data_IF_775826584678
#
_entry.id   IF_775826584678
#
_cell.length_a   1.000
_cell.length_b   1.000
_cell.length_c   1.000
_cell.angle_alpha   90.00
_cell.angle_beta   90.00
_cell.angle_gamma   90.00
#
_symmetry.space_group_name_H-M   'P 1'
#
loop_
_entity.id
_entity.type
_entity.pdbx_description
1 polymer ?
#
# COMPACT_ATOMS: atom_id res chain seq x y z
N UNK A 1 21.49 -68.75 22.42
CA UNK A 1 21.08 -67.38 22.16
C UNK A 1 21.87 -66.46 20.92
N UNK A 2 21.73 -65.93 20.25
CA UNK A 2 22.26 -65.36 19.06
C UNK A 2 22.53 -63.71 19.20
N UNK A 3 23.80 -63.23 19.51
CA UNK A 3 23.98 -61.81 19.57
C UNK A 3 23.74 -60.95 18.35
N UNK A 4 23.01 -60.24 18.41
CA UNK A 4 22.16 -59.52 17.99
C UNK A 4 24.04 -58.16 17.49
N UNK A 5 24.71 -58.34 16.61
CA UNK A 5 25.26 -56.88 16.98
C UNK A 5 24.57 -55.88 16.64
N UNK A 6 24.61 -54.90 17.28
CA UNK A 6 24.23 -53.70 17.22
C UNK A 6 24.97 -53.03 15.78
N UNK A 7 24.10 -52.00 14.82
CA UNK A 7 24.70 -51.82 13.80
C UNK A 7 25.49 -50.08 14.49
N UNK A 8 26.57 -49.94 14.10
CA UNK A 8 27.04 -48.71 14.47
C UNK A 8 25.82 -47.16 13.93
N UNK A 9 26.13 -46.36 14.29
CA UNK A 9 25.41 -45.36 13.77
C UNK A 9 25.97 -44.36 12.39
N UNK A 10 25.20 -44.11 12.18
CA UNK A 10 24.96 -43.07 10.43
C UNK A 10 26.11 -42.01 10.76
N UNK A 11 27.16 -41.48 10.66
CA UNK A 11 28.14 -40.38 10.35
C UNK A 11 27.08 -38.99 10.32
N UNK A 12 26.20 -39.12 9.61
CA UNK A 12 25.98 -37.52 8.66
C UNK A 12 24.44 -37.12 9.80
N UNK A 13 23.89 -38.12 10.17
CA UNK A 13 22.24 -38.14 10.54
C UNK A 13 22.10 -38.17 11.69
N UNK A 14 22.90 -39.81 12.65
CA UNK A 14 22.24 -40.78 13.83
C UNK A 14 21.60 -41.56 13.35
N UNK A 15 20.60 -42.04 12.63
CA UNK A 15 20.07 -43.03 12.17
C UNK A 15 20.78 -44.53 12.30
N UNK A 16 20.27 -45.58 12.65
CA UNK A 16 20.82 -46.68 12.30
C UNK A 16 21.89 -46.89 11.02
N UNK A 17 23.40 -47.48 11.27
CA UNK A 17 23.92 -47.77 9.95
C UNK A 17 23.52 -48.60 9.17
N UNK A 18 23.55 -48.61 7.66
CA UNK A 18 23.66 -50.05 6.78
C UNK A 18 24.94 -50.36 6.31
N UNK A 19 26.42 -49.98 7.06
CA UNK A 19 27.65 -50.38 6.64
C UNK A 19 28.54 -49.24 6.28
N UNK A 20 29.69 -49.31 5.31
CA UNK A 20 30.37 -48.37 4.83
C UNK A 20 29.70 -48.00 3.47
N UNK A 21 29.65 -46.87 3.38
CA UNK A 21 29.23 -46.16 1.78
C UNK A 21 29.96 -44.61 1.71
N UNK A 22 30.31 -45.14 0.52
CA UNK A 22 31.72 -44.01 0.28
C UNK A 22 32.94 -43.50 1.58
N UNK A 23 33.64 -44.45 2.23
CA UNK A 23 34.36 -44.28 3.25
C UNK A 23 33.57 -44.12 4.95
N UNK A 24 32.64 -43.95 4.64
CA UNK A 24 31.71 -43.86 5.64
C UNK A 24 30.70 -44.29 6.25
N UNK A 25 30.22 -44.47 7.75
CA UNK A 25 29.59 -45.33 8.03
C UNK A 25 27.94 -44.60 7.79
N UNK A 26 27.29 -45.06 6.96
CA UNK A 26 26.06 -44.49 6.69
C UNK A 26 24.56 -45.19 6.63
N UNK A 27 23.65 -44.20 7.00
CA UNK A 27 22.21 -45.04 6.48
C UNK A 27 22.01 -45.19 4.75
N UNK A 28 21.10 -46.20 4.74
CA UNK A 28 20.31 -45.86 3.21
C UNK A 28 19.92 -45.23 2.86
N UNK A 29 19.44 -43.93 2.83
CA UNK A 29 18.68 -42.76 3.23
C UNK A 29 20.19 -41.62 2.67
N UNK A 30 21.35 -41.38 3.31
CA UNK A 30 22.43 -40.83 3.18
C UNK A 30 22.79 -41.14 2.52
N UNK A 31 23.54 -42.50 2.27
CA UNK A 31 24.78 -43.15 1.13
C UNK A 31 23.70 -43.12 -0.49
N UNK A 32 22.36 -43.13 -0.27
CA UNK A 32 21.00 -42.81 -1.87
C UNK A 32 21.46 -41.04 -2.03
N UNK A 33 21.33 -40.21 -1.35
CA UNK A 33 21.62 -38.77 -0.89
C UNK A 33 22.77 -38.76 -2.04
N UNK A 34 23.76 -38.89 -0.98
CA UNK A 34 25.39 -38.38 -1.74
C UNK A 34 25.72 -39.23 -3.01
N UNK A 35 24.95 -40.54 -3.11
CA UNK A 35 25.18 -41.51 -4.89
C UNK A 35 24.87 -39.71 -5.45
N UNK A 36 23.24 -39.81 -5.63
CA UNK A 36 22.30 -39.35 -6.46
C UNK A 36 23.23 -37.23 -6.28
N UNK A 37 23.53 -37.13 -5.19
CA UNK A 37 24.26 -35.58 -5.50
C UNK A 37 25.48 -35.64 -6.25
N UNK A 38 26.17 -36.53 -5.88
CA UNK A 38 27.76 -36.55 -7.13
C UNK A 38 27.07 -37.09 -8.20
N UNK A 39 26.62 -38.20 -8.44
CA UNK A 39 26.73 -38.86 -9.97
C UNK A 39 25.51 -37.82 -10.79
N UNK A 40 24.45 -37.36 -10.06
CA UNK A 40 24.06 -35.75 -10.72
C UNK A 40 24.17 -34.22 -10.48
N UNK A 41 25.58 -34.61 -10.37
CA UNK A 41 26.51 -32.67 -9.62
C UNK A 41 25.46 -32.13 -9.15
N UNK A 42 24.29 -32.35 -8.27
CA UNK A 42 23.64 -31.19 -7.90
C UNK A 42 24.18 -30.64 -6.82
N UNK A 43 24.19 -29.16 -7.17
CA UNK A 43 24.09 -27.97 -6.21
C UNK A 43 23.36 -27.70 -5.28
N UNK A 44 23.49 -27.88 -3.89
CA UNK A 44 21.93 -27.36 -3.26
C UNK A 44 22.20 -25.86 -2.65
N UNK A 45 21.43 -24.92 -2.66
CA UNK A 45 21.22 -23.51 -2.07
C UNK A 45 20.55 -23.70 -0.64
N UNK A 46 21.10 -23.45 0.49
CA UNK A 46 20.20 -23.42 1.84
C UNK A 46 19.54 -22.24 1.61
N UNK A 47 18.37 -22.38 2.15
CA UNK A 47 17.28 -21.08 2.15
C UNK A 47 17.26 -20.11 3.19
N UNK A 48 17.73 -20.65 4.71
CA UNK A 48 18.43 -19.88 5.36
C UNK A 48 19.97 -20.46 5.49
N UNK A 49 20.74 -19.74 6.95
CA UNK A 49 22.13 -19.05 7.18
C UNK A 49 23.30 -20.37 6.75
N UNK A 50 22.82 -21.47 6.12
CA UNK A 50 23.50 -22.92 5.73
C UNK A 50 23.66 -23.61 7.09
N UNK A 51 23.83 -23.22 8.37
CA UNK A 51 23.84 -23.98 9.51
C UNK A 51 22.97 -24.96 9.84
N UNK A 52 22.05 -25.70 8.95
CA UNK A 52 20.82 -26.60 9.55
C UNK A 52 21.80 -27.70 10.05
N UNK A 53 20.87 -28.09 11.47
CA UNK A 53 21.68 -29.42 12.10
C UNK A 53 20.58 -30.54 11.06
N UNK A 54 21.30 -31.46 11.25
CA UNK A 54 21.11 -33.01 10.58
C UNK A 54 20.55 -33.87 11.49
N UNK A 55 19.74 -34.36 11.50
CA UNK A 55 19.15 -35.01 12.77
C UNK A 55 17.97 -35.80 12.38
N UNK A 56 17.55 -37.37 12.43
CA UNK A 56 17.02 -38.49 12.46
C UNK A 56 15.31 -37.80 11.93
N UNK A 57 14.81 -36.63 12.72
CA UNK A 57 13.96 -36.72 12.85
C UNK A 57 12.88 -35.66 11.32
N UNK A 58 13.90 -34.89 10.53
CA UNK A 58 14.05 -33.83 9.57
C UNK A 58 13.16 -35.07 8.68
N UNK A 59 13.68 -35.85 8.53
CA UNK A 59 12.49 -37.12 7.50
C UNK A 59 10.92 -37.29 7.62
N UNK A 60 10.92 -37.50 8.99
CA UNK A 60 9.35 -37.68 9.12
C UNK A 60 8.38 -36.79 8.73
N UNK A 61 9.19 -35.21 8.77
CA UNK A 61 7.89 -33.47 8.22
C UNK A 61 7.80 -33.52 6.43
N UNK A 62 8.56 -34.98 5.65
CA UNK A 62 8.63 -34.81 3.96
C UNK A 62 7.55 -35.44 3.76
N UNK A 63 7.13 -36.37 4.30
CA UNK A 63 6.16 -37.46 3.72
C UNK A 63 4.57 -36.93 4.01
N UNK A 64 4.98 -35.48 5.23
CA UNK A 64 3.32 -34.97 5.02
C UNK A 64 3.05 -33.46 3.77
N UNK A 65 4.30 -33.69 2.99
CA UNK A 65 3.94 -32.43 1.90
C UNK A 65 4.29 -33.11 0.45
N UNK A 66 3.64 -34.61 -0.04
CA UNK A 66 3.35 -35.07 -1.12
C UNK A 66 4.69 -35.58 -1.54
N UNK A 67 3.89 -36.53 -2.49
CA UNK A 67 5.38 -37.74 -3.48
C UNK A 67 4.90 -36.81 -4.44
N UNK A 68 6.09 -35.92 -5.84
CA UNK A 68 6.17 -36.77 -6.59
C UNK A 68 6.38 -37.90 -7.37
N UNK A 69 6.00 -38.18 -8.12
CA UNK A 69 5.82 -39.30 -9.19
C UNK A 69 7.29 -39.65 -9.86
N UNK A 70 7.72 -41.19 -10.30
CA UNK A 70 8.75 -40.77 -11.13
C UNK A 70 8.06 -40.18 -12.74
N UNK A 71 8.83 -39.39 -13.26
CA UNK A 71 9.23 -39.90 -14.91
C UNK A 71 10.12 -39.01 -15.26
N UNK A 72 10.94 -39.43 -16.61
CA UNK A 72 11.99 -38.81 -17.13
C UNK A 72 11.93 -37.67 -18.01
N UNK A 73 12.58 -37.01 -18.55
CA UNK A 73 13.72 -37.28 -19.37
C UNK A 73 14.40 -35.93 -19.01
N UNK A 74 15.71 -36.22 -19.80
CA UNK A 74 16.94 -35.29 -19.76
C UNK A 74 17.28 -34.62 -21.17
N UNK A 75 17.61 -33.42 -21.65
CA UNK A 75 19.27 -33.11 -21.81
C UNK A 75 19.61 -32.12 -21.65
N UNK A 76 20.91 -31.82 -21.47
CA UNK A 76 22.10 -32.55 -21.74
C UNK A 76 22.95 -31.96 -22.41
N UNK A 77 24.01 -30.74 -22.02
CA UNK A 77 24.99 -30.34 -22.19
C UNK A 77 26.01 -29.89 -21.65
N UNK A 78 27.19 -29.77 -21.90
CA UNK A 78 28.84 -29.14 -20.99
C UNK A 78 29.63 -28.43 -22.40
N UNK A 79 30.33 -27.85 -21.84
CA UNK A 79 31.21 -27.19 -20.66
C UNK A 79 31.99 -25.82 -20.95
N UNK A 80 32.85 -25.21 -20.77
CA UNK A 80 33.09 -24.26 -19.28
C UNK A 80 33.42 -23.37 -18.80
N UNK A 81 33.97 -22.90 -17.85
CA UNK A 81 35.00 -22.17 -17.78
C UNK A 81 34.70 -19.92 -17.40
N UNK A 82 35.46 -19.99 -16.18
CA UNK A 82 35.81 -18.10 -16.20
C UNK A 82 34.44 -17.56 -15.32
N UNK A 83 35.71 -16.74 -14.63
CA UNK A 83 35.08 -16.07 -13.18
C UNK A 83 34.70 -14.46 -14.20
N UNK A 84 33.43 -13.41 -14.10
CA UNK A 84 33.59 -12.24 -14.53
C UNK A 84 32.35 -12.12 -14.19
N UNK A 85 32.14 -10.60 -13.75
CA UNK A 85 30.60 -10.02 -13.16
C UNK A 85 29.98 -10.13 -14.47
N UNK A 86 28.41 -9.94 -13.26
CA UNK A 86 27.32 -9.54 -14.25
C UNK A 86 26.21 -9.76 -15.43
N UNK A 87 25.43 -10.84 -15.63
CA UNK A 87 24.10 -10.31 -15.69
C UNK A 87 22.86 -11.10 -15.28
N UNK A 88 21.86 -10.41 -14.97
CA UNK A 88 20.50 -10.79 -14.36
C UNK A 88 19.51 -11.13 -15.22
N UNK A 89 19.30 -12.75 -15.47
CA UNK A 89 18.63 -13.23 -16.44
C UNK A 89 18.12 -14.35 -16.25
N UNK A 90 16.98 -14.53 -14.84
CA UNK A 90 16.44 -16.04 -14.92
C UNK A 90 15.26 -15.47 -14.70
N UNK A 91 14.60 -15.71 -15.88
CA UNK A 91 12.73 -15.83 -15.82
C UNK A 91 12.95 -17.14 -15.78
N UNK A 92 12.27 -17.77 -14.92
CA UNK A 92 11.20 -18.79 -14.78
C UNK A 92 10.31 -18.47 -13.51
N UNK A 93 9.23 -17.16 -12.76
CA UNK A 93 8.68 -16.83 -11.51
C UNK A 93 7.44 -17.07 -11.54
N UNK A 94 6.67 -18.60 -12.54
CA UNK A 94 5.59 -18.65 -12.54
C UNK A 94 5.31 -20.15 -11.85
N UNK A 95 4.63 -20.57 -10.96
CA UNK A 95 3.25 -19.65 -10.64
C UNK A 95 2.89 -19.55 -8.85
N UNK A 96 2.59 -18.35 -8.60
CA UNK A 96 2.13 -17.75 -7.17
C UNK A 96 0.50 -17.08 -7.66
N UNK A 97 0.11 -17.15 -9.05
CA UNK A 97 -0.79 -16.55 -9.66
C UNK A 97 -2.21 -17.12 -9.98
N UNK A 98 -2.72 -16.82 -8.21
CA UNK A 98 -4.27 -17.13 -8.25
C UNK A 98 -4.78 -15.86 -7.04
N UNK A 99 -4.24 -15.33 -6.36
CA UNK A 99 -4.86 -14.24 -5.76
C UNK A 99 -4.98 -13.08 -6.84
N UNK A 100 -5.71 -12.84 -6.98
CA UNK A 100 -6.42 -11.53 -8.05
C UNK A 100 -6.23 -10.22 -7.22
N UNK A 101 -7.42 -8.91 -7.23
CA UNK A 101 -6.39 -7.87 -6.82
C UNK A 101 -8.23 -7.51 -6.07
N UNK A 102 -8.84 -8.54 -5.16
CA UNK A 102 -10.06 -8.25 -4.23
C UNK A 102 -10.13 -7.41 -3.71
N UNK A 103 -9.27 -6.81 -2.67
CA UNK A 103 -9.13 -5.92 -1.90
C UNK A 103 -9.23 -4.40 -3.03
N UNK A 104 -8.29 -4.00 -3.65
CA UNK A 104 -8.44 -3.15 -4.87
C UNK A 104 -10.02 -3.08 -5.49
N UNK A 105 -10.30 -4.46 -5.83
CA UNK A 105 -11.69 -4.23 -6.56
C UNK A 105 -12.92 -4.24 -5.33
N UNK A 106 -13.02 -4.23 -4.23
CA UNK A 106 -13.81 -4.04 -3.23
C UNK A 106 -14.20 -2.37 -3.30
N UNK A 107 -12.64 -1.65 -3.03
CA UNK A 107 -12.42 -0.59 -3.35
C UNK A 107 -13.00 0.41 -3.88
N UNK A 108 -12.78 -0.22 -5.38
CA UNK A 108 -13.29 0.30 -6.54
C UNK A 108 -14.74 0.37 -6.75
N UNK A 109 -15.45 -0.25 -6.20
CA UNK A 109 -16.84 -0.95 -6.24
C UNK A 109 -17.65 0.19 -5.15
N UNK A 110 -17.13 0.21 -3.90
CA UNK A 110 -17.55 0.72 -3.43
C UNK A 110 -17.30 2.80 -2.69
N UNK A 111 -16.08 2.49 -3.72
CA UNK A 111 -15.80 4.27 -4.10
C UNK A 111 -16.74 4.12 -5.15
N UNK A 112 -17.13 3.81 -6.13
CA UNK A 112 -18.66 4.10 -7.18
C UNK A 112 -19.53 4.44 -6.38
N UNK A 113 -19.84 3.95 -5.23
CA UNK A 113 -21.21 3.57 -4.19
C UNK A 113 -20.63 5.07 -3.59
N UNK A 114 -19.57 5.33 -3.21
CA UNK A 114 -19.27 6.94 -2.12
C UNK A 114 -19.49 7.98 -3.19
N UNK A 115 -19.06 7.82 -5.04
CA UNK A 115 -19.40 8.56 -5.75
C UNK A 115 -20.62 8.96 -6.09
N UNK A 116 -21.25 8.00 -5.89
CA UNK A 116 -23.10 8.37 -6.11
C UNK A 116 -23.58 8.97 -5.22
N UNK A 117 -23.58 8.48 -3.70
CA UNK A 117 -23.76 9.52 -2.59
C UNK A 117 -23.20 10.86 -2.42
N UNK A 118 -22.30 11.42 -2.79
CA UNK A 118 -21.99 12.75 -2.83
C UNK A 118 -22.49 13.39 -4.15
N UNK A 119 -23.05 13.16 -4.89
CA UNK A 119 -24.33 13.62 -5.85
C UNK A 119 -25.41 14.54 -5.26
N UNK A 120 -25.84 13.47 -4.20
CA UNK A 120 -26.81 13.87 -3.16
C UNK A 120 -26.11 14.78 -2.03
N UNK A 121 -25.40 14.27 -1.17
CA UNK A 121 -24.94 14.98 0.29
C UNK A 121 -24.35 16.44 -0.09
N UNK A 122 -23.52 16.51 -1.88
CA UNK A 122 -23.29 17.38 -1.56
C UNK A 122 -24.07 18.49 -3.21
N UNK A 123 -25.50 18.12 -3.01
CA UNK A 123 -26.68 19.25 -3.72
C UNK A 123 -27.29 20.00 -3.10
N UNK A 124 -27.09 21.49 -3.25
CA UNK A 124 -27.29 21.97 -2.79
C UNK A 124 -28.82 22.03 -2.59
N UNK A 125 -29.88 22.53 -1.13
CA UNK A 125 -30.92 22.13 -1.11
C UNK A 125 -32.00 22.72 -1.54
N UNK A 126 -32.96 21.87 -2.42
CA UNK A 126 -34.17 22.09 -3.55
C UNK A 126 -33.48 21.71 -4.49
N UNK A 127 -32.23 21.46 -5.43
CA UNK A 127 -31.95 21.26 -6.55
C UNK A 127 -32.38 19.85 -7.07
N UNK A 128 -33.12 19.34 -7.86
CA UNK A 128 -33.27 18.05 -8.14
C UNK A 128 -31.64 17.38 -8.54
N UNK A 129 -31.92 15.65 -7.87
CA UNK A 129 -30.94 15.44 -8.36
C UNK A 129 -30.53 15.03 -10.21
N UNK A 130 -31.26 15.13 -10.91
CA UNK A 130 -31.45 14.79 -12.01
C UNK A 130 -30.86 15.78 -12.72
N UNK A 131 -30.06 17.28 -12.11
CA UNK A 131 -29.90 18.60 -13.10
C UNK A 131 -28.10 18.51 -12.92
N UNK A 132 -28.16 18.86 -14.21
CA UNK A 132 -26.45 18.48 -14.05
C UNK A 132 -25.99 19.75 -13.97
N UNK A 133 -25.30 19.91 -12.46
CA UNK A 133 -24.50 21.28 -11.86
C UNK A 133 -23.33 21.50 -12.50
N UNK A 134 -23.13 22.94 -12.79
CA UNK A 134 -22.01 23.39 -13.52
C UNK A 134 -21.30 23.48 -11.96
N UNK A 135 -19.88 23.23 -12.48
CA UNK A 135 -18.75 23.41 -11.34
C UNK A 135 -18.72 24.78 -11.03
N UNK A 136 -18.61 25.16 -9.94
CA UNK A 136 -18.19 26.62 -9.57
C UNK A 136 -16.57 26.60 -9.16
N UNK A 137 -16.22 27.60 -8.87
CA UNK A 137 -15.28 28.27 -7.78
C UNK A 137 -15.69 28.50 -6.52
N UNK A 138 -14.86 27.73 -5.34
CA UNK A 138 -15.30 28.28 -3.92
C UNK A 138 -14.28 28.68 -3.05
N UNK A 139 -15.34 29.41 -1.76
CA UNK A 139 -14.38 30.08 -0.88
C UNK A 139 -14.00 28.92 0.31
N UNK A 140 -12.77 29.16 1.01
CA UNK A 140 -12.80 28.24 1.80
C UNK A 140 -13.85 27.83 2.89
N UNK A 141 -14.73 28.71 3.12
CA UNK A 141 -15.95 28.18 3.96
C UNK A 141 -16.44 27.05 3.22
N UNK A 142 -16.84 27.16 1.90
CA UNK A 142 -17.51 26.47 1.21
C UNK A 142 -17.04 25.36 1.45
N UNK A 143 -15.44 24.99 0.88
CA UNK A 143 -14.63 23.69 1.09
C UNK A 143 -14.35 23.09 2.08
N UNK A 144 -14.22 23.98 2.98
CA UNK A 144 -14.87 23.42 4.73
C UNK A 144 -15.56 22.24 5.35
N UNK A 145 -16.81 23.00 4.47
CA UNK A 145 -18.06 22.39 4.64
C UNK A 145 -18.80 21.03 3.55
N UNK A 146 -17.94 20.78 2.60
CA UNK A 146 -17.61 20.15 1.65
C UNK A 146 -16.70 18.95 2.77
N UNK A 147 -15.46 19.18 3.10
CA UNK A 147 -14.58 18.66 4.11
C UNK A 147 -15.45 17.91 4.84
N UNK A 148 -16.56 18.63 5.89
CA UNK A 148 -16.70 18.09 6.72
C UNK A 148 -18.26 16.84 6.39
N UNK A 149 -19.10 17.30 5.54
CA UNK A 149 -19.45 16.60 5.27
C UNK A 149 -19.03 14.90 5.02
N UNK A 150 -17.95 15.45 3.92
CA UNK A 150 -16.85 14.25 3.88
C UNK A 150 -15.97 13.26 4.96
N UNK A 151 -16.29 13.73 5.74
CA UNK A 151 -15.75 12.85 7.01
C UNK A 151 -16.22 11.84 7.46
N UNK A 152 -17.19 11.66 7.73
CA UNK A 152 -18.38 10.37 7.67
C UNK A 152 -18.78 9.69 6.63
N UNK A 153 -18.76 10.26 5.04
CA UNK A 153 -18.78 9.41 3.96
C UNK A 153 -17.37 8.67 3.86
N UNK A 154 -16.08 9.13 4.02
CA UNK A 154 -15.20 8.81 3.82
C UNK A 154 -14.62 7.20 4.66
N UNK A 155 -15.22 7.72 6.16
CA UNK A 155 -15.05 6.93 7.12
C UNK A 155 -16.08 5.46 6.93
N UNK A 156 -17.70 5.64 6.48
CA UNK A 156 -18.43 4.64 5.82
C UNK A 156 -17.56 3.71 4.85
N UNK A 157 -16.95 4.75 3.37
CA UNK A 157 -15.60 3.67 2.99
C UNK A 157 -15.33 2.78 2.95
N UNK A 158 -14.36 4.17 4.11
CA UNK A 158 -13.32 2.63 4.65
C UNK A 158 -13.63 1.35 5.55
N UNK A 159 -14.77 1.61 6.18
CA UNK A 159 -15.50 0.77 7.20
C UNK A 159 -15.83 -0.80 6.11
N UNK A 160 -16.40 -0.25 5.02
CA UNK A 160 -17.33 -1.35 4.05
C UNK A 160 -15.85 -2.03 2.92
N UNK A 161 -14.89 -1.24 2.72
CA UNK A 161 -14.14 -2.15 1.89
C UNK A 161 -12.92 -2.20 2.14
N UNK A 162 -12.27 -2.98 3.66
CA UNK A 162 -11.22 -3.51 3.99
C UNK A 162 -11.63 -4.67 4.40
N UNK A 163 -11.34 -6.21 4.52
CA UNK A 163 -11.27 -7.57 5.07
C UNK A 163 -10.47 -6.92 6.68
N UNK A 164 -11.92 -7.54 7.84
CA UNK A 164 -11.13 -7.42 9.00
C UNK A 164 -10.83 -5.94 9.77
N UNK A 165 -11.44 -4.65 8.70
CA UNK A 165 -11.35 -3.40 9.48
C UNK A 165 -12.80 -2.68 10.27
N UNK A 166 -13.91 -3.70 10.00
CA UNK A 166 -15.31 -3.65 10.93
C UNK A 166 -14.76 -4.04 12.37
N UNK A 167 -13.91 -5.69 12.40
CA UNK A 167 -13.61 -5.83 13.56
C UNK A 167 -12.63 -5.26 14.86
N UNK A 168 -12.18 -4.23 14.06
CA UNK A 168 -11.09 -3.73 15.10
C UNK A 168 -11.65 -2.88 16.05
N UNK A 169 -11.21 -2.49 17.12
CA UNK A 169 -12.01 -1.92 17.96
C UNK A 169 -12.36 -0.16 17.67
N UNK A 170 -13.13 0.29 18.26
CA UNK A 170 -13.39 1.61 17.81
C UNK A 170 -12.71 2.62 18.05
N UNK A 171 -11.50 2.80 18.71
CA UNK A 171 -10.57 3.52 19.02
C UNK A 171 -9.40 3.37 18.25
N UNK A 172 -9.14 1.77 18.00
CA UNK A 172 -8.25 1.62 16.75
C UNK A 172 -8.66 2.20 15.49
N UNK A 173 -9.53 2.20 15.24
CA UNK A 173 -9.97 2.43 13.55
C UNK A 173 -10.46 4.01 13.99
N UNK A 174 -10.73 4.50 15.21
CA UNK A 174 -10.06 6.03 15.14
C UNK A 174 -9.00 6.50 14.68
N UNK A 175 -7.67 5.80 15.85
CA UNK A 175 -6.12 6.35 15.32
C UNK A 175 -5.94 5.72 14.03
N UNK A 176 -6.35 4.94 13.70
CA UNK A 176 -6.27 4.69 11.75
C UNK A 176 -6.47 6.22 10.96
N UNK A 177 -8.13 6.48 11.19
CA UNK A 177 -8.54 6.95 10.65
C UNK A 177 -8.25 8.89 10.81
N UNK A 178 -7.26 9.03 11.82
CA UNK A 178 -7.22 9.96 12.25
C UNK A 178 -5.90 10.65 11.99
N UNK A 179 -4.73 9.24 11.39
CA UNK A 179 -4.31 9.46 10.76
C UNK A 179 -3.86 9.55 9.04
N UNK A 180 -5.51 9.06 8.66
CA UNK A 180 -5.65 9.16 7.40
C UNK A 180 -6.42 10.27 7.09
N UNK A 181 -7.36 10.66 7.26
CA UNK A 181 -8.11 11.61 6.47
C UNK A 181 -7.76 12.90 5.88
N UNK A 182 -7.05 13.58 6.27
CA UNK A 182 -6.29 14.47 5.43
C UNK A 182 -5.02 14.56 4.75
N UNK A 183 -4.37 13.56 5.19
CA UNK A 183 -3.79 12.62 3.56
C UNK A 183 -4.53 11.89 2.68
N UNK A 184 -5.77 11.65 3.29
CA UNK A 184 -7.02 11.16 1.76
C UNK A 184 -7.52 12.49 1.33
N UNK A 185 -7.74 13.23 2.01
CA UNK A 185 -8.23 14.55 0.55
C UNK A 185 -7.39 15.29 0.19
N UNK A 186 -5.71 15.29 0.50
CA UNK A 186 -4.70 15.75 -0.39
C UNK A 186 -4.62 14.93 -1.57
N UNK A 187 -4.87 13.66 -1.60
CA UNK A 187 -4.68 12.73 -2.09
C UNK A 187 -5.38 12.51 -3.24
N UNK A 188 -6.88 12.72 -2.97
CA UNK A 188 -8.12 12.72 -3.43
C UNK A 188 -7.94 13.54 -5.00
N UNK A 189 -7.43 15.27 -4.26
CA UNK A 189 -7.41 16.03 -4.97
C UNK A 189 -6.17 15.70 -6.39
N UNK A 190 -5.42 14.98 -5.65
CA UNK A 190 -4.55 14.42 -7.36
C UNK A 190 -4.95 13.45 -8.02
N UNK A 191 -5.49 12.50 -7.56
CA UNK A 191 -6.55 11.56 -8.10
C UNK A 191 -7.53 12.39 -9.20
N UNK A 192 -8.43 13.37 -8.69
CA UNK A 192 -9.29 14.19 -9.48
C UNK A 192 -8.58 14.70 -10.51
N UNK A 193 -7.39 15.58 -10.13
CA UNK A 193 -6.09 15.87 -11.49
C UNK A 193 -5.79 14.91 -12.40
N UNK A 194 -5.75 13.99 -11.70
CA UNK A 194 -5.50 12.97 -12.71
C UNK A 194 -6.52 12.45 -13.93
N UNK A 195 -7.63 11.99 -13.17
CA UNK A 195 -9.01 12.33 -13.58
C UNK A 195 -9.11 13.27 -14.86
N UNK A 196 -9.26 14.11 -14.98
CA UNK A 196 -9.57 15.21 -15.03
C UNK A 196 -8.28 15.91 -16.34
N UNK A 197 -7.02 15.38 -15.96
CA UNK A 197 -5.97 15.89 -17.01
C UNK A 197 -5.54 17.14 -16.75
N UNK A 198 -5.60 18.17 -15.40
CA UNK A 198 -5.68 19.32 -15.19
C UNK A 198 -5.11 19.46 -13.57
N UNK A 199 -4.22 20.46 -13.60
CA UNK A 199 -3.34 21.32 -12.00
C UNK A 199 -3.38 22.80 -11.84
N UNK A 200 -4.43 23.43 -12.80
CA UNK A 200 -4.35 24.90 -12.91
C UNK A 200 -5.94 25.09 -11.49
N UNK A 201 -6.05 23.99 -10.72
CA UNK A 201 -7.55 24.01 -9.61
C UNK A 201 -7.18 22.32 -8.88
N UNK A 202 -7.73 22.93 -7.91
CA UNK A 202 -7.93 21.23 -7.22
C UNK A 202 -9.54 21.57 -6.74
N UNK A 203 -9.70 20.06 -7.69
CA UNK A 203 -11.26 19.92 -7.22
C UNK A 203 -11.33 19.42 -6.69
N UNK A 204 -12.62 19.15 -5.77
CA UNK A 204 -13.00 18.49 -4.58
C UNK A 204 -14.55 18.06 -4.63
N UNK A 205 -14.53 16.92 -3.68
CA UNK A 205 -15.79 16.12 -3.36
C UNK A 205 -17.17 16.29 -4.28
N UNK A 206 -17.15 17.91 -3.95
CA UNK A 206 -18.49 18.02 -4.53
C UNK A 206 -18.70 18.54 -5.90
N UNK A 207 -17.69 18.24 -6.76
CA UNK A 207 -17.11 18.60 -8.31
C UNK A 207 -17.18 19.80 -8.40
N UNK A 208 -17.25 20.64 -7.07
CA UNK A 208 -16.83 22.27 -7.46
C UNK A 208 -14.66 21.98 -7.24
N UNK A 209 -14.51 23.19 -7.75
CA UNK A 209 -13.22 23.51 -7.20
C UNK A 209 -12.60 24.90 -6.52
N UNK A 210 -11.04 24.93 -6.17
CA UNK A 210 -10.47 25.93 -6.28
C UNK A 210 -9.70 26.57 -6.68
N UNK A 211 -9.55 27.64 -7.11
CA UNK A 211 -9.25 28.46 -8.20
C UNK A 211 -7.57 28.56 -7.62
N UNK A 212 -6.69 27.91 -8.60
CA UNK A 212 -5.50 27.89 -7.79
C UNK A 212 -4.45 29.16 -8.37
N UNK A 213 -5.00 29.26 -9.90
CA UNK A 213 -4.80 30.81 -10.47
C UNK A 213 -4.73 32.31 -9.59
N UNK A 214 -6.28 32.21 -9.14
CA UNK A 214 -6.45 33.38 -8.41
C UNK A 214 -6.87 33.24 -7.02
N UNK A 215 -5.91 32.81 -6.19
CA UNK A 215 -6.31 32.05 -4.52
C UNK A 215 -6.66 33.61 -3.95
N UNK A 216 -7.10 34.64 -3.82
CA UNK A 216 -8.13 35.60 -3.47
C UNK A 216 -9.25 35.25 -3.39
N UNK A 217 -9.87 34.85 -4.68
CA UNK A 217 -11.08 34.24 -4.23
C UNK A 217 -11.59 33.14 -3.76
N UNK A 218 -10.32 32.42 -3.00
CA UNK A 218 -10.64 31.87 -2.11
C UNK A 218 -10.83 31.94 -0.71
N UNK A 219 -10.04 33.15 -0.51
CA UNK A 219 -10.25 33.83 0.38
C UNK A 219 -10.70 34.38 0.42
N UNK A 220 -11.73 35.07 -0.26
CA UNK A 220 -12.85 36.25 -0.20
C UNK A 220 -13.65 35.31 0.78
N UNK A 221 -14.10 36.47 1.87
CA UNK A 221 -15.59 36.53 2.48
C UNK A 221 -16.29 37.77 2.31
N UNK A 222 -17.38 37.71 1.94
CA UNK A 222 -18.43 38.82 1.53
C UNK A 222 -19.05 39.38 2.96
N UNK A 223 -19.08 37.95 3.53
CA UNK A 223 -19.89 38.67 5.30
C UNK A 223 -18.88 39.34 6.15
N UNK A 224 -17.53 39.69 5.95
CA UNK A 224 -16.61 40.30 6.39
C UNK A 224 -16.42 40.09 7.98
N UNK A 225 -16.55 38.76 7.78
CA UNK A 225 -16.06 38.21 9.36
C UNK A 225 -14.65 38.14 9.61
N UNK A 226 -14.03 37.91 8.79
CA UNK A 226 -12.82 37.87 9.16
C UNK A 226 -11.29 39.01 9.29
N UNK A 227 -10.69 38.96 10.06
CA UNK A 227 -9.81 39.90 10.70
C UNK A 227 -8.38 40.00 9.83
N UNK A 228 -8.05 39.21 8.81
CA UNK A 228 -7.21 39.18 7.72
C UNK A 228 -7.98 39.66 6.57
N UNK A 229 -7.68 40.36 5.53
CA UNK A 229 -8.09 40.55 4.47
C UNK A 229 -7.42 39.38 3.46
N UNK A 230 -8.24 38.94 1.87
CA UNK A 230 -7.95 38.29 1.33
C UNK A 230 -6.60 38.07 0.45
N UNK A 231 -5.94 39.81 0.41
CA UNK A 231 -4.58 39.93 0.03
C UNK A 231 -3.35 39.52 1.14
N UNK A 232 -3.57 39.57 1.94
CA UNK A 232 -2.54 39.62 3.41
C UNK A 232 -2.82 37.56 3.27
N UNK A 233 -4.29 37.05 3.41
CA UNK A 233 -4.33 35.86 2.86
C UNK A 233 -3.26 35.19 1.95
N UNK A 234 -3.51 35.71 0.78
CA UNK A 234 -2.53 35.35 -0.34
C UNK A 234 -0.70 35.32 -0.03
N UNK A 235 -0.97 36.77 0.67
CA UNK A 235 0.61 36.77 0.79
C UNK A 235 1.09 35.60 2.30
N UNK A 236 0.61 34.94 2.66
CA UNK A 236 0.67 33.93 3.68
C UNK A 236 0.70 32.43 3.04
N UNK A 237 -0.26 32.08 2.49
CA UNK A 237 -0.37 31.02 2.18
C UNK A 237 -0.76 30.37 1.01
N UNK A 238 -0.27 31.74 -0.15
CA UNK A 238 -0.52 31.33 -1.77
C UNK A 238 0.71 30.02 -1.70
N UNK A 239 1.94 29.91 -1.18
CA UNK A 239 2.69 29.24 -1.60
C UNK A 239 2.38 28.22 -0.95
N UNK A 240 1.37 27.76 -0.39
CA UNK A 240 0.75 26.27 -0.03
C UNK A 240 0.18 25.31 -1.75
N UNK A 241 -0.72 26.47 -2.29
CA UNK A 241 -1.12 25.56 -3.46
C UNK A 241 -0.09 25.20 -4.45
N UNK A 242 1.34 26.27 -4.22
CA UNK A 242 2.60 25.40 -4.97
C UNK A 242 3.19 24.74 -4.34
N UNK A 243 3.05 24.47 -3.37
CA UNK A 243 3.60 23.13 -2.21
C UNK A 243 2.83 22.11 -2.82
N UNK A 244 1.32 21.56 -2.95
CA UNK A 244 0.65 20.59 -2.97
C UNK A 244 1.02 20.81 -4.37
N UNK A 245 0.87 21.58 -5.32
CA UNK A 245 1.11 20.60 -6.73
C UNK A 245 2.34 20.37 -7.04
N UNK A 246 2.97 20.69 -6.79
CA UNK A 246 5.05 20.07 -6.87
C UNK A 246 5.08 18.99 -5.91
N UNK A 247 4.22 18.20 -5.07
CA UNK A 247 4.47 17.35 -4.38
C UNK A 247 3.04 16.47 -4.61
N UNK A 248 2.30 16.94 -4.96
CA UNK A 248 0.73 15.75 -5.10
C UNK A 248 0.66 16.02 -6.63
N UNK A 249 0.03 17.28 -7.07
CA UNK A 249 -0.72 17.02 -8.64
C UNK A 249 0.37 16.97 -9.44
N UNK A 250 1.26 17.60 -9.66
CA UNK A 250 2.58 17.46 -10.78
C UNK A 250 2.82 15.94 -11.24
N UNK A 251 3.70 15.76 -9.93
CA UNK A 251 4.49 13.94 -9.72
C UNK A 251 2.47 12.94 -10.07
N UNK A 252 2.14 12.86 -9.68
CA UNK A 252 1.09 12.21 -10.05
C UNK A 252 0.29 12.17 -11.44
N UNK A 253 0.27 12.94 -11.91
CA UNK A 253 -0.44 13.68 -13.53
C UNK A 253 0.93 13.17 -14.36
N UNK A 254 2.53 13.37 -13.80
CA UNK A 254 3.44 13.15 -14.76
C UNK A 254 3.36 11.67 -14.46
N UNK A 255 3.24 11.08 -13.39
CA UNK A 255 3.76 9.60 -13.42
C UNK A 255 2.25 9.14 -13.91
N UNK A 256 1.64 9.05 -14.49
CA UNK A 256 -0.58 9.37 -14.77
C UNK A 256 -0.48 7.85 -13.91
N UNK A 257 -0.71 8.05 -12.37
CA UNK A 257 -1.34 7.37 -10.95
C UNK A 257 -3.19 7.96 -11.56
N UNK A 258 -2.97 5.83 -11.81
CA UNK A 258 -4.38 5.57 -12.03
C UNK A 258 -5.54 5.48 -10.43
N UNK A 259 -7.00 5.14 -10.58
CA UNK A 259 -7.36 4.63 -9.76
C UNK A 259 -7.43 3.69 -8.74
N UNK A 260 -6.51 2.44 -9.53
CA UNK A 260 -5.89 1.41 -8.51
C UNK A 260 -4.65 1.88 -7.63
N UNK A 261 -4.02 2.67 -8.40
CA UNK A 261 -2.75 2.94 -7.56
C UNK A 261 -3.28 4.08 -6.51
N UNK A 262 -4.34 5.36 -6.80
CA UNK A 262 -4.43 5.88 -5.67
C UNK A 262 -5.07 5.16 -4.94
N UNK A 263 -6.18 3.64 -5.00
CA UNK A 263 -6.49 3.25 -3.75
C UNK A 263 -5.38 2.29 -3.13
N UNK A 264 -4.13 2.12 -3.69
CA UNK A 264 -3.25 1.39 -3.13
C UNK A 264 -2.13 2.35 -2.29
N UNK A 265 -2.06 4.12 -2.92
CA UNK A 265 -1.22 5.17 -1.66
C UNK A 265 -2.60 4.94 -0.71
N UNK A 266 -3.90 5.07 -1.23
CA UNK A 266 -4.84 5.46 0.07
C UNK A 266 -4.78 4.47 1.45
N UNK A 267 -4.78 2.92 0.71
CA UNK A 267 -4.49 1.63 2.06
C UNK A 267 -2.90 2.12 2.56
N UNK A 268 -2.21 2.30 1.74
CA UNK A 268 -0.58 2.16 2.52
C UNK A 268 -0.79 3.65 3.68
N UNK A 269 -1.67 4.96 3.38
CA UNK A 269 -1.63 5.61 4.34
C UNK A 269 -2.71 5.48 5.36
N UNK A 270 -4.08 4.61 5.39
CA UNK A 270 -4.58 4.52 5.78
C UNK A 270 -4.21 2.86 7.20
N UNK A 271 -3.14 2.07 6.66
CA UNK A 271 -2.91 1.10 7.57
C UNK A 271 -1.50 1.55 7.88
N UNK A 272 -1.40 2.68 8.55
CA UNK A 272 0.06 2.82 9.04
C UNK A 272 0.60 2.21 10.29
N UNK A 273 1.96 2.33 10.91
CA UNK A 273 2.51 1.07 11.27
C UNK A 273 3.38 2.04 12.57
N UNK A 274 3.06 2.13 13.65
CA UNK A 274 3.71 2.90 14.79
C UNK A 274 3.26 4.10 15.42
N UNK A 275 1.68 4.36 15.16
CA UNK A 275 0.85 5.61 15.89
C UNK A 275 0.62 5.39 17.44
N UNK A 276 0.79 6.43 17.43
CA UNK A 276 0.24 6.92 19.34
C UNK A 276 -0.70 5.89 19.71
N UNK A 277 -0.54 4.93 20.71
CA UNK A 277 -2.41 4.23 21.17
C UNK A 277 -2.61 3.23 20.59
N UNK A 278 -1.87 2.81 19.21
CA UNK A 278 -1.97 1.90 17.98
C UNK A 278 -1.52 0.22 19.02
N UNK A 279 -2.45 -1.03 19.05
CA UNK A 279 -2.20 -1.80 19.75
C UNK A 279 -1.53 -2.86 18.75
N UNK A 280 -1.06 -3.82 19.55
CA UNK A 280 -0.20 -4.55 18.60
C UNK A 280 -1.38 -5.57 17.58
N UNK A 281 -2.43 -5.95 17.80
CA UNK A 281 -3.09 -6.23 17.32
C UNK A 281 -3.66 -5.82 15.92
N UNK A 282 -3.58 -4.28 16.14
CA UNK A 282 -3.94 -3.28 15.16
C UNK A 282 -2.76 -3.43 13.97
N UNK A 283 -1.47 -3.06 14.47
CA UNK A 283 -0.50 -3.17 13.97
C UNK A 283 0.02 -4.36 12.82
N UNK A 284 -0.73 -5.83 13.14
CA UNK A 284 -0.61 -6.74 12.82
C UNK A 284 -1.85 -6.57 11.51
N UNK A 285 -3.10 -6.60 12.13
CA UNK A 285 -3.84 -6.18 10.98
C UNK A 285 -3.39 -5.47 9.65
N UNK A 286 -2.32 -3.74 9.94
CA UNK A 286 -1.91 -2.84 9.26
C UNK A 286 -1.15 -3.41 8.51
N UNK A 287 -0.37 -4.31 9.04
CA UNK A 287 0.90 -5.10 8.14
C UNK A 287 0.48 -5.67 6.94
N UNK A 288 -0.58 -6.83 7.46
CA UNK A 288 -1.52 -7.65 6.92
C UNK A 288 -1.94 -7.16 5.65
N UNK A 289 -2.66 -5.84 5.36
CA UNK A 289 -3.42 -5.53 4.36
C UNK A 289 -2.55 -4.45 3.92
N UNK A 290 -1.27 -4.25 4.21
CA UNK A 290 -0.04 -3.04 3.18
C UNK A 290 0.55 -4.82 2.38
N UNK A 291 0.83 -5.33 2.69
CA UNK A 291 1.62 -6.66 2.03
C UNK A 291 0.40 -6.99 1.02
N UNK A 292 -0.61 -7.58 1.71
CA UNK A 292 -2.06 -7.06 0.70
C UNK A 292 -1.94 -6.76 -0.64
N UNK A 293 -2.19 -5.46 -0.45
CA UNK A 293 -2.22 -4.33 -1.07
C UNK A 293 -0.99 -4.36 -2.10
N UNK A 294 -0.10 -4.38 -1.79
CA UNK A 294 1.32 -4.65 -2.40
C UNK A 294 1.89 -5.51 -3.44
N UNK A 295 0.80 -6.83 -2.68
CA UNK A 295 0.88 -8.02 -3.91
C UNK A 295 -0.23 -7.84 -5.35
N UNK A 296 -1.59 -7.46 -4.52
CA UNK A 296 -2.55 -7.30 -5.28
C UNK A 296 -2.09 -5.89 -6.34
N UNK A 297 -1.38 -5.01 -6.44
CA UNK A 297 -1.09 -3.78 -7.52
C UNK A 297 -0.24 -4.38 -7.77
N UNK A 298 1.10 -5.70 -7.74
CA UNK A 298 1.59 -5.96 -8.32
C UNK A 298 1.43 -7.12 -9.51
N UNK A 299 0.11 -7.65 -9.09
CA UNK A 299 -1.28 -8.48 -9.94
C UNK A 299 -1.61 -7.44 -10.89
N UNK A 300 -2.12 -6.74 -10.97
CA UNK A 300 -2.45 -5.60 -11.64
C UNK A 300 -1.88 -4.58 -12.68
N UNK A 301 -0.65 -4.58 -11.99
CA UNK A 301 0.87 -3.95 -12.87
C UNK A 301 1.17 -5.62 -14.24
N UNK A 302 1.01 -6.62 -13.76
CA UNK A 302 1.56 -7.47 -14.42
C UNK A 302 0.67 -8.45 -15.72
N UNK A 303 -1.01 -8.23 -14.73
CA UNK A 303 -1.89 -8.83 -15.98
C UNK A 303 -3.02 -7.98 -16.54
N UNK A 304 -3.01 -7.02 -16.05
CA UNK A 304 -4.10 -5.95 -16.61
C UNK A 304 -3.35 -4.32 -16.74
N UNK A 305 -2.28 -4.04 -16.33
CA UNK A 305 -1.73 -2.75 -17.15
C UNK A 305 -0.76 -3.32 -18.21
N UNK A 306 -0.17 -4.50 -18.19
CA UNK A 306 0.99 -5.20 -18.52
C UNK A 306 2.02 -4.38 -18.50
N UNK A 307 2.74 -3.93 -17.56
CA UNK A 307 4.14 -3.53 -17.23
C UNK A 307 5.41 -3.79 -17.15
N UNK A 308 6.62 -3.71 -18.28
CA UNK A 308 7.97 -4.04 -18.06
C UNK A 308 8.48 -4.91 -16.27
N UNK A 309 8.19 -3.51 -16.23
CA UNK A 309 8.87 -3.91 -14.79
C UNK A 309 7.75 -3.01 -13.79
N UNK A 310 6.86 -4.02 -12.96
CA UNK A 310 6.03 -3.99 -11.62
C UNK A 310 6.83 -3.34 -10.90
N UNK A 311 7.94 -3.89 -10.52
CA UNK A 311 8.40 -3.37 -8.82
C UNK A 311 9.18 -1.90 -9.27
N UNK A 312 9.66 -1.55 -10.06
CA UNK A 312 10.04 -0.24 -10.53
C UNK A 312 8.97 0.65 -10.57
N UNK A 313 7.75 0.24 -10.97
CA UNK A 313 6.37 1.17 -10.98
C UNK A 313 6.36 1.29 -9.82
N UNK A 314 5.54 0.18 -9.00
CA UNK A 314 6.09 -0.22 -7.81
C UNK A 314 6.64 1.01 -6.73
N UNK A 315 7.82 0.97 -6.95
CA UNK A 315 8.92 1.91 -6.02
C UNK A 315 8.56 3.41 -6.72
N UNK A 316 8.19 3.72 -8.09
CA UNK A 316 7.83 4.83 -8.33
C UNK A 316 6.64 5.27 -7.11
N UNK A 317 5.50 4.46 -7.80
CA UNK A 317 4.58 4.76 -6.92
C UNK A 317 4.59 5.23 -5.19
N UNK A 318 5.51 4.39 -4.50
CA UNK A 318 5.66 4.14 -3.40
C UNK A 318 6.44 5.75 -2.67
N UNK A 319 7.30 6.41 -3.95
CA UNK A 319 8.41 7.67 -3.56
C UNK A 319 7.11 8.49 -3.65
N UNK A 320 5.66 8.67 -4.13
CA UNK A 320 5.09 10.08 -3.64
C UNK A 320 4.69 9.70 -2.26
N UNK A 321 4.72 8.87 -1.21
CA UNK A 321 4.27 8.83 0.29
C UNK A 321 4.83 10.21 0.78
N UNK A 322 6.31 10.16 0.80
CA UNK A 322 7.21 11.06 1.55
C UNK A 322 6.95 12.45 0.86
N UNK A 323 6.22 12.62 -0.48
CA UNK A 323 5.77 14.14 -1.21
C UNK A 323 4.02 14.36 -0.21
N UNK A 324 3.60 13.20 0.00
CA UNK A 324 1.95 13.93 0.45
C UNK A 324 2.33 13.97 2.02
N UNK A 325 2.72 13.13 2.90
CA UNK A 325 4.04 13.49 4.02
C UNK A 325 3.96 15.57 3.97
N UNK A 326 4.92 15.29 2.98
CA UNK A 326 4.98 16.91 3.43
C UNK A 326 4.13 18.35 2.59
N UNK A 327 3.65 17.60 1.98
CA UNK A 327 1.97 18.44 1.96
C UNK A 327 0.84 18.18 2.61
N UNK A 328 0.56 16.95 3.23
CA UNK A 328 -0.33 17.14 4.74
C UNK A 328 0.52 18.01 5.69
N UNK A 329 1.96 18.22 5.95
CA UNK A 329 2.14 18.85 7.51
C UNK A 329 2.70 20.19 7.31
N UNK A 330 2.69 20.52 5.40
CA UNK A 330 2.17 22.09 5.55
C UNK A 330 0.92 22.49 5.26
N UNK A 331 0.10 21.55 5.38
CA UNK A 331 -1.73 22.20 5.39
C UNK A 331 -2.02 22.43 6.34
N UNK A 332 -1.33 21.30 7.85
CA UNK A 332 -1.60 21.58 9.17
C UNK A 332 -0.86 22.51 9.95
N UNK A 333 0.55 23.01 9.48
CA UNK A 333 1.22 24.32 9.53
C UNK A 333 0.31 25.58 9.15
N UNK A 334 -0.61 25.54 8.18
CA UNK A 334 -1.50 26.73 7.72
C UNK A 334 -2.59 26.54 8.59
N UNK A 335 -3.26 25.79 8.60
CA UNK A 335 -4.45 25.55 10.28
C UNK A 335 -4.25 25.81 11.49
N UNK A 336 -2.92 25.76 11.65
CA UNK A 336 -2.43 25.77 12.88
C UNK A 336 -2.25 27.27 13.36
N UNK A 337 -1.62 28.02 12.25
CA UNK A 337 -1.14 29.24 12.07
C UNK A 337 -2.01 29.95 11.80
N UNK A 338 -3.51 29.37 11.39
CA UNK A 338 -4.62 30.54 10.81
C UNK A 338 -5.77 30.02 12.31
N UNK A 339 -5.34 29.49 12.93
CA UNK A 339 -6.28 29.23 14.26
C UNK A 339 -5.31 30.13 15.13
N UNK A 340 -4.04 30.03 15.41
CA UNK A 340 -3.21 30.66 16.64
C UNK A 340 -3.52 32.48 16.06
N UNK A 341 -3.79 32.74 15.40
CA UNK A 341 -3.55 34.11 15.01
C UNK A 341 -5.11 34.84 14.22
N UNK A 342 -5.98 33.59 14.66
CA UNK A 342 -7.08 34.05 14.42
C UNK A 342 -7.34 35.11 13.02
N UNK A 343 -7.01 34.33 11.71
CA UNK A 343 -6.67 34.50 10.76
C UNK A 343 -7.81 35.03 10.07
N UNK A 344 -8.10 33.46 9.73
CA UNK A 344 -9.51 32.91 9.58
C UNK A 344 -9.90 32.36 10.11
N UNK A 345 -11.78 32.51 10.55
CA UNK A 345 -12.58 31.61 11.42
C UNK A 345 -12.33 30.12 10.87
N UNK A 346 -11.51 29.33 11.28
CA UNK A 346 -11.68 27.85 11.12
C UNK A 346 -12.57 27.04 11.68
N UNK A 347 -13.60 26.67 11.22
CA UNK A 347 -14.50 26.20 12.09
C UNK A 347 -13.40 25.05 13.40
N UNK A 348 -14.24 25.08 14.58
CA UNK A 348 -13.36 24.18 15.84
C UNK A 348 -13.35 22.48 15.38
N UNK A 349 -14.86 22.13 14.59
CA UNK A 349 -14.97 20.73 14.01
C UNK A 349 -13.95 20.53 12.48
N UNK A 350 -13.41 21.53 12.05
CA UNK A 350 -12.58 21.68 10.65
C UNK A 350 -10.98 21.59 11.57
N UNK A 351 -10.72 21.93 12.25
CA UNK A 351 -9.69 22.37 12.56
C UNK A 351 -9.13 21.15 13.72
N UNK A 352 -9.89 20.42 14.70
CA UNK A 352 -9.86 19.01 15.36
C UNK A 352 -9.55 17.63 13.94
N UNK A 353 -10.87 17.83 13.11
CA UNK A 353 -10.42 16.61 11.87
C UNK A 353 -9.04 17.10 11.14
N UNK A 354 -8.08 18.32 10.97
CA UNK A 354 -6.88 17.86 10.52
C UNK A 354 -6.09 17.84 11.12
N UNK A 355 -6.24 18.19 12.42
CA UNK A 355 -5.18 18.11 13.52
C UNK A 355 -5.12 16.70 14.39
N UNK A 356 -6.24 16.01 13.81
CA UNK A 356 -6.52 14.80 14.51
C UNK A 356 -7.16 14.21 15.74
N UNK A 357 -8.01 15.52 16.57
CA UNK A 357 -8.33 15.69 17.11
C UNK A 357 -9.66 15.27 17.60
N UNK A 358 -10.29 14.26 17.06
CA UNK A 358 -11.75 13.88 17.14
C UNK A 358 -12.11 12.44 17.79
#
# INVERSE_FOLDING_TARGET
>A
MSNRSEKPPCSICGEVGNGIHFGAEACRACAAFFRRSVALNKLYRCRGNGNCEIVSTVQKYRDAYGKRGSDMESPGTSVPYAYGSSSSSSQDLQSVEEGGMPILSMLSANYSKLESVRRVVHQEHGVSVFHNRTPKAVTYKEANEVSSKECDLVADWILNSYPGFADLPKEQKKILFRNFFLPFVILQGGHFACTHNRNDVIILASGDYIDCSHPETFYYDPDGRQLMSSEDAVRMFASSFSNYRRNVTDPMLRDQVDRYEFFALCSLVLFDTGLEGQSEECILVSRRIREAIQREILFYYRTVRLIDDPSMRLANLLSLLPALQRATRRFQEDVEISHVFNVYSVDEKFYEMCNGRF
#
